data_IF_167809260328
#
_entry.id   IF_167809260328
#
_cell.length_a   1.000
_cell.length_b   1.000
_cell.length_c   1.000
_cell.angle_alpha   90.00
_cell.angle_beta   90.00
_cell.angle_gamma   90.00
#
_symmetry.space_group_name_H-M   'P 1'
#
loop_
_entity.id
_entity.type
_entity.pdbx_description
1 polymer ?
#
# COMPACT_ATOMS: atom_id res chain seq x y z
N UNK A 1 -13.44 7.68 -29.05
CA UNK A 1 -12.93 6.60 -28.98
C UNK A 1 -12.37 6.99 -26.80
N UNK A 2 -12.80 6.09 -25.75
CA UNK A 2 -12.25 6.46 -24.62
C UNK A 2 -10.72 5.98 -24.72
N UNK A 3 -9.73 7.30 -24.29
CA UNK A 3 -8.52 6.85 -23.80
C UNK A 3 -8.92 6.27 -22.16
N UNK A 4 -7.84 5.04 -22.28
CA UNK A 4 -8.08 4.53 -21.12
C UNK A 4 -7.06 5.02 -19.74
N UNK A 5 -8.12 5.72 -19.48
CA UNK A 5 -7.75 6.31 -17.75
C UNK A 5 -6.38 5.70 -17.32
N UNK A 6 -5.55 6.06 -17.34
CA UNK A 6 -4.51 5.18 -17.00
C UNK A 6 -4.30 5.29 -14.97
N UNK A 7 -5.24 4.58 -14.65
CA UNK A 7 -4.95 4.12 -12.83
C UNK A 7 -3.32 4.40 -12.77
N UNK A 8 -3.13 5.07 -12.04
CA UNK A 8 -1.85 5.42 -11.77
C UNK A 8 -1.60 4.80 -9.96
N UNK A 9 -2.14 4.02 -9.50
CA UNK A 9 -2.28 3.80 -7.74
C UNK A 9 -1.52 2.29 -8.22
N UNK A 10 -1.53 1.65 -9.18
CA UNK A 10 -1.15 -0.08 -9.86
C UNK A 10 0.07 0.59 -10.42
N UNK A 11 0.80 1.55 -10.28
CA UNK A 11 2.08 1.68 -11.25
C UNK A 11 3.54 1.82 -10.45
N UNK A 12 3.04 2.70 -9.19
CA UNK A 12 4.01 3.51 -8.75
C UNK A 12 4.98 2.34 -7.82
N UNK A 13 5.24 0.96 -8.15
CA UNK A 13 5.79 0.53 -7.14
C UNK A 13 7.35 0.80 -7.47
N UNK A 14 7.69 1.57 -8.18
CA UNK A 14 9.06 2.11 -8.70
C UNK A 14 9.77 2.93 -7.82
N UNK A 15 8.92 3.44 -7.05
CA UNK A 15 9.18 4.84 -6.34
C UNK A 15 9.73 4.56 -4.81
N UNK A 16 10.46 3.21 -4.81
CA UNK A 16 10.11 3.00 -3.13
C UNK A 16 12.10 3.32 -2.79
N UNK A 17 12.23 3.53 -1.57
CA UNK A 17 13.66 4.10 -1.71
C UNK A 17 14.84 3.12 -1.49
N UNK A 18 16.00 3.18 -1.65
CA UNK A 18 16.91 2.77 -1.73
C UNK A 18 17.39 2.05 -0.30
N UNK A 19 16.97 3.02 0.57
CA UNK A 19 17.79 2.52 2.01
C UNK A 19 16.56 2.11 2.65
N UNK A 20 16.63 1.36 3.79
CA UNK A 20 15.77 1.10 4.71
C UNK A 20 15.43 2.15 5.97
N UNK A 21 14.01 2.56 6.02
CA UNK A 21 13.55 4.09 6.82
C UNK A 21 13.60 3.69 7.97
N UNK A 22 13.25 4.32 8.84
CA UNK A 22 12.69 4.30 10.10
C UNK A 22 11.41 3.93 10.44
N UNK A 23 10.32 2.65 10.99
CA UNK A 23 9.49 2.72 11.29
C UNK A 23 8.67 3.98 11.76
N UNK A 24 7.14 3.55 10.86
CA UNK A 24 6.07 4.46 10.90
C UNK A 24 5.33 4.31 12.42
N UNK A 25 5.75 5.57 13.15
CA UNK A 25 5.11 5.49 14.11
C UNK A 25 4.71 6.71 14.61
N UNK A 26 3.87 6.70 15.84
CA UNK A 26 3.03 8.14 16.34
C UNK A 26 1.73 8.40 15.71
N UNK A 27 1.23 7.72 14.56
CA UNK A 27 -0.01 7.85 14.46
C UNK A 27 -1.16 7.04 15.08
N UNK A 28 -0.55 5.87 15.68
CA UNK A 28 -1.30 4.89 16.49
C UNK A 28 -2.04 5.87 17.48
N UNK A 29 -0.83 6.75 18.15
CA UNK A 29 -1.87 7.78 19.44
C UNK A 29 -2.56 8.42 19.18
N UNK A 30 -3.27 8.47 17.83
CA UNK A 30 -3.97 9.73 17.74
C UNK A 30 -5.33 8.76 18.04
N UNK A 31 -6.42 9.88 18.30
CA UNK A 31 -7.88 9.30 18.58
C UNK A 31 -8.56 8.85 17.09
N UNK A 32 -9.57 7.61 17.00
CA UNK A 32 -9.95 8.04 15.39
C UNK A 32 -11.27 9.26 16.01
N UNK A 33 -11.36 9.17 13.97
CA UNK A 33 -12.22 10.91 14.38
C UNK A 33 -12.66 10.76 13.04
N UNK A 34 -14.39 11.60 12.61
CA UNK A 34 -14.55 11.42 11.70
C UNK A 34 -13.60 11.65 10.37
N UNK A 35 -14.08 11.29 9.13
CA UNK A 35 -12.98 11.37 8.09
C UNK A 35 -13.18 12.60 7.64
N UNK A 36 -13.84 14.18 7.57
CA UNK A 36 -13.57 15.36 7.65
C UNK A 36 -12.42 16.02 8.86
N UNK A 37 -13.07 15.45 9.74
CA UNK A 37 -11.94 15.41 10.83
C UNK A 37 -10.18 15.36 10.32
N UNK A 38 -9.95 13.81 10.12
CA UNK A 38 -9.12 13.24 9.65
C UNK A 38 -8.07 13.69 8.91
N UNK A 39 -8.56 14.75 7.46
CA UNK A 39 -8.44 15.11 6.61
C UNK A 39 -7.76 16.90 6.99
N UNK A 40 -8.33 17.23 7.75
CA UNK A 40 -8.04 19.10 8.16
C UNK A 40 -6.90 19.41 8.21
N UNK A 41 -5.47 18.12 8.88
CA UNK A 41 -4.30 18.85 9.23
C UNK A 41 -3.54 18.57 7.83
N UNK A 42 -4.01 18.00 6.82
CA UNK A 42 -2.89 17.34 5.35
C UNK A 42 -2.65 18.87 4.65
N UNK A 43 -1.49 18.60 4.55
CA UNK A 43 -0.82 19.76 3.95
C UNK A 43 0.42 19.14 2.88
N UNK A 44 0.47 20.14 1.45
CA UNK A 44 -0.44 21.12 1.27
C UNK A 44 -1.91 20.57 0.73
N UNK A 45 -3.12 21.76 1.14
CA UNK A 45 -4.03 21.75 0.54
C UNK A 45 -4.94 20.67 -0.64
N UNK A 46 -5.26 19.66 -0.71
CA UNK A 46 -5.70 19.37 -1.79
C UNK A 46 -6.59 19.29 -2.68
N UNK A 47 -6.57 19.99 -3.96
CA UNK A 47 -7.75 20.00 -4.88
C UNK A 47 -9.16 19.17 -4.13
N UNK A 48 -10.10 19.77 -4.34
CA UNK A 48 -11.55 19.65 -4.43
C UNK A 48 -12.07 18.37 -2.97
N UNK A 49 -10.75 18.31 -1.92
CA UNK A 49 -11.32 17.32 -1.17
C UNK A 49 -12.56 17.14 -0.29
N UNK A 50 -12.70 18.59 0.05
CA UNK A 50 -13.95 18.59 0.99
C UNK A 50 -15.41 17.97 0.01
N UNK A 51 -15.26 18.15 -1.43
CA UNK A 51 -16.00 17.34 -2.38
C UNK A 51 -16.21 15.70 -2.24
N UNK A 52 -14.53 15.60 -2.29
CA UNK A 52 -14.09 14.20 -2.54
C UNK A 52 -14.43 13.00 -1.12
N UNK A 53 -14.50 13.88 0.15
CA UNK A 53 -14.57 13.44 1.30
C UNK A 53 -16.07 13.04 1.47
N UNK A 54 -17.09 14.30 1.15
CA UNK A 54 -18.31 14.14 1.02
C UNK A 54 -19.22 13.07 0.11
N UNK A 55 -18.40 12.81 -1.02
CA UNK A 55 -18.87 11.79 -2.05
C UNK A 55 -18.52 10.18 -1.13
N UNK A 56 -17.37 9.84 -0.72
CA UNK A 56 -16.84 8.88 0.10
C UNK A 56 -17.55 8.47 1.06
N UNK A 57 -17.97 9.70 2.09
CA UNK A 57 -18.90 8.96 3.12
C UNK A 57 -20.47 8.66 2.72
N UNK A 58 -20.85 9.91 1.38
CA UNK A 58 -21.74 9.18 0.84
C UNK A 58 -22.43 7.89 0.50
N UNK A 59 -21.14 7.10 -0.08
CA UNK A 59 -20.75 5.62 -0.86
C UNK A 59 -20.50 4.68 0.71
N UNK A 60 -20.51 5.02 1.70
CA UNK A 60 -20.13 4.41 3.17
C UNK A 60 -21.10 4.30 4.05
N UNK A 61 -22.07 4.73 3.58
CA UNK A 61 -23.03 4.83 4.90
C UNK A 61 -23.52 3.88 5.61
N UNK A 62 -23.53 2.52 4.91
CA UNK A 62 -24.20 0.96 5.83
C UNK A 62 -23.15 0.09 5.25
N UNK A 63 -21.79 0.25 5.78
CA UNK A 63 -20.59 -0.27 5.48
C UNK A 63 -20.94 -1.88 5.72
N UNK A 64 -19.88 -3.05 5.53
CA UNK A 64 -20.00 -4.33 5.96
C UNK A 64 -18.66 -4.48 6.31
N UNK A 65 -18.39 -5.75 6.90
CA UNK A 65 -17.08 -6.12 7.58
C UNK A 65 -16.82 -5.62 8.62
N UNK A 66 -18.11 -4.83 9.88
CA UNK A 66 -17.92 -4.60 10.96
C UNK A 66 -16.85 -2.98 10.94
N UNK A 67 -16.98 -1.92 9.97
CA UNK A 67 -16.56 -1.06 9.77
C UNK A 67 -17.59 0.08 10.12
N UNK A 68 -17.15 1.05 10.96
CA UNK A 68 -18.18 2.52 10.68
C UNK A 68 -17.88 2.87 9.12
N UNK A 69 -18.87 4.04 9.44
CA UNK A 69 -19.27 4.53 8.14
C UNK A 69 -17.63 5.56 7.93
N UNK A 70 -17.16 6.10 8.61
CA UNK A 70 -16.16 7.21 8.34
C UNK A 70 -14.70 5.81 8.07
N UNK A 71 -14.55 4.82 8.83
CA UNK A 71 -13.82 4.17 8.81
C UNK A 71 -13.96 3.48 6.90
N UNK A 72 -15.12 2.93 6.45
CA UNK A 72 -15.17 2.82 5.44
C UNK A 72 -15.00 3.75 4.44
N UNK A 73 -15.23 5.02 4.59
CA UNK A 73 -15.09 6.34 3.99
C UNK A 73 -13.90 6.21 3.26
N UNK A 74 -13.06 6.07 4.30
CA UNK A 74 -11.54 6.26 4.28
C UNK A 74 -10.87 5.77 3.39
N UNK A 75 -11.52 4.31 3.24
CA UNK A 75 -10.68 3.37 1.97
C UNK A 75 -11.45 3.57 0.96
N UNK A 76 -12.66 4.23 0.30
CA UNK A 76 -13.25 4.39 -0.05
C UNK A 76 -12.23 5.81 -0.69
N UNK A 77 -12.21 7.00 0.03
CA UNK A 77 -11.39 8.18 -0.41
C UNK A 77 -10.19 7.43 -0.76
N UNK A 78 -9.44 6.54 -0.49
CA UNK A 78 -8.22 6.10 -1.04
C UNK A 78 -8.15 5.93 -2.32
N UNK A 79 -9.12 5.05 -2.32
CA UNK A 79 -9.40 4.34 -3.89
C UNK A 79 -9.66 5.65 -5.32
N UNK A 80 -10.38 6.94 -4.50
CA UNK A 80 -11.19 7.47 -5.94
C UNK A 80 -9.53 8.42 -6.57
N UNK A 81 -10.02 8.27 -7.85
CA UNK A 81 -9.29 9.08 -8.61
C UNK A 81 -9.73 11.21 -9.11
N UNK A 82 -8.99 11.53 -8.96
CA UNK A 82 -9.06 12.50 -9.24
C UNK A 82 -8.75 13.23 -10.30
N UNK A 83 -9.30 14.44 -11.27
CA UNK A 83 -8.42 14.12 -12.84
C UNK A 83 -7.02 14.55 -13.38
N UNK A 84 -6.66 14.36 -14.26
CA UNK A 84 -5.10 14.11 -14.03
C UNK A 84 -4.21 14.98 -14.37
N UNK A 85 -4.68 16.41 -14.07
CA UNK A 85 -4.13 17.47 -13.40
C UNK A 85 -3.88 17.95 -12.43
N UNK A 86 -4.49 16.99 -11.69
CA UNK A 86 -4.07 16.82 -9.63
C UNK A 86 -4.24 15.83 -9.28
N UNK A 87 -3.01 15.54 -8.24
CA UNK A 87 -2.92 14.47 -7.42
C UNK A 87 -4.07 13.96 -6.53
N UNK A 88 -4.27 13.10 -6.70
CA UNK A 88 -5.38 11.73 -5.56
C UNK A 88 -4.64 11.91 -4.44
N UNK A 89 -5.49 11.48 -3.66
CA UNK A 89 -5.35 10.88 -2.10
C UNK A 89 -4.15 9.82 -1.65
N UNK A 90 -4.59 8.32 -2.88
CA UNK A 90 -3.60 7.64 -2.52
C UNK A 90 -2.36 7.85 -2.65
N UNK A 91 -2.01 8.74 -4.28
CA UNK A 91 -0.86 9.36 -5.01
C UNK A 91 0.09 10.30 -3.69
N UNK A 92 -0.77 11.13 -3.13
CA UNK A 92 0.48 12.06 -2.39
C UNK A 92 0.90 11.16 -1.12
N UNK A 93 0.01 10.91 -0.19
CA UNK A 93 -0.41 9.45 0.86
C UNK A 93 1.13 8.71 0.51
N UNK A 94 1.26 7.92 -0.38
CA UNK A 94 2.03 7.50 -0.94
C UNK A 94 3.53 8.02 -1.11
N UNK A 95 3.78 8.97 -1.53
CA UNK A 95 4.69 9.63 -1.30
C UNK A 95 5.01 9.93 0.04
N UNK A 96 4.38 10.38 0.73
CA UNK A 96 4.87 10.57 2.23
C UNK A 96 5.44 9.35 3.32
N UNK A 97 5.02 8.43 2.45
CA UNK A 97 4.93 6.94 3.56
C UNK A 97 6.46 6.66 2.65
N UNK A 98 6.69 6.88 1.19
CA UNK A 98 7.72 6.65 1.08
C UNK A 98 9.04 7.37 1.15
N UNK A 99 8.97 8.75 1.87
CA UNK A 99 9.79 10.11 1.55
C UNK A 99 10.77 9.65 2.99
N UNK A 100 11.91 9.85 2.86
CA UNK A 100 12.76 9.78 4.35
C UNK A 100 12.49 10.81 5.21
N UNK A 101 11.82 11.72 4.92
CA UNK A 101 12.00 13.24 6.01
C UNK A 101 10.50 12.38 6.66
N UNK A 102 10.22 11.68 7.77
CA UNK A 102 9.24 11.01 8.27
C UNK A 102 8.60 12.29 9.19
N UNK A 103 8.70 13.58 9.42
CA UNK A 103 8.36 14.53 9.53
C UNK A 103 6.89 14.78 8.80
N UNK A 104 7.08 14.84 7.53
CA UNK A 104 6.63 14.93 6.51
C UNK A 104 4.98 14.70 6.66
N UNK A 105 4.97 13.05 7.28
CA UNK A 105 3.71 12.07 7.04
C UNK A 105 2.98 12.54 8.68
N UNK A 106 3.64 13.63 9.37
CA UNK A 106 2.51 13.84 10.49
C UNK A 106 1.45 14.76 10.45
N UNK A 107 1.38 15.78 9.21
CA UNK A 107 0.08 16.24 9.11
C UNK A 107 -1.28 14.96 8.38
N UNK A 108 -0.51 14.08 7.85
CA UNK A 108 -1.42 12.81 7.27
C UNK A 108 -1.86 12.01 8.81
N UNK A 109 -1.30 12.01 10.09
CA UNK A 109 -1.44 11.03 10.87
C UNK A 109 -2.80 10.35 11.41
N UNK A 110 -3.71 11.72 11.32
CA UNK A 110 -5.13 11.55 11.90
C UNK A 110 -5.70 10.66 10.44
N UNK A 111 -5.62 10.89 9.72
CA UNK A 111 -6.16 10.35 8.25
C UNK A 111 -5.28 8.67 8.10
N UNK A 112 -4.40 8.25 8.30
CA UNK A 112 -3.61 7.24 8.50
C UNK A 112 -3.96 6.31 9.81
N UNK A 113 -4.50 6.97 11.20
CA UNK A 113 -5.14 6.29 12.32
C UNK A 113 -6.44 5.76 11.81
N UNK A 114 -7.22 6.70 10.78
CA UNK A 114 -8.71 6.37 10.42
C UNK A 114 -8.49 5.06 9.54
N UNK A 115 -7.88 4.89 8.60
CA UNK A 115 -7.42 4.18 7.33
C UNK A 115 -6.51 2.81 7.56
N UNK A 116 -5.68 2.57 8.30
CA UNK A 116 -5.16 1.54 9.24
C UNK A 116 -5.91 0.77 10.24
N UNK A 117 -7.10 1.42 11.10
CA UNK A 117 -7.93 0.90 11.39
C UNK A 117 -8.77 -0.23 10.97
N UNK A 118 -9.29 0.59 9.62
CA UNK A 118 -10.24 0.18 8.50
C UNK A 118 -9.52 -0.96 8.15
N UNK A 119 -8.06 -1.02 7.08
CA UNK A 119 -7.75 -2.17 6.59
C UNK A 119 -7.62 -3.38 8.08
N UNK A 120 -7.05 -2.76 9.15
CA UNK A 120 -6.96 -4.03 9.97
C UNK A 120 -7.70 -4.93 10.47
N UNK A 121 -9.14 -4.13 10.79
CA UNK A 121 -10.23 -5.07 10.67
C UNK A 121 -11.15 -5.62 9.50
N UNK A 122 -10.49 -5.39 8.48
CA UNK A 122 -10.62 -6.90 7.33
C UNK A 122 -9.89 -7.82 7.44
N UNK A 123 -10.52 -8.88 7.31
CA UNK A 123 -9.59 -10.30 7.21
C UNK A 123 -8.25 -10.23 6.08
N UNK A 124 -7.13 -10.82 7.14
CA UNK A 124 -6.12 -10.95 6.09
C UNK A 124 -6.48 -12.18 4.61
N UNK A 125 -6.02 -12.10 3.79
CA UNK A 125 -5.88 -12.78 2.58
C UNK A 125 -4.32 -13.34 2.59
N UNK A 126 -4.37 -14.94 2.79
CA UNK A 126 -3.09 -15.52 1.89
C UNK A 126 -3.39 -15.92 0.91
N UNK A 127 -2.57 -15.66 -0.40
CA UNK A 127 -2.89 -16.14 -2.24
C UNK A 127 -2.18 -14.62 -2.95
N UNK A 128 -1.83 -15.23 -4.15
CA UNK A 128 -1.42 -14.95 -5.05
C UNK A 128 -1.76 -13.74 -5.46
N UNK A 129 -1.11 -12.47 -5.39
CA UNK A 129 -1.61 -11.79 -6.08
C UNK A 129 -0.77 -10.77 -7.11
N UNK A 130 -1.30 -9.89 -8.09
CA UNK A 130 -0.97 -9.48 -8.96
C UNK A 130 -0.49 -7.36 -9.10
N UNK A 131 0.75 -7.07 -8.92
CA UNK A 131 0.64 -5.73 -9.47
C UNK A 131 1.60 -5.47 -10.66
N UNK A 132 1.69 -4.54 -11.21
CA UNK A 132 2.38 -4.35 -12.61
C UNK A 132 2.88 -2.79 -12.64
N UNK A 133 2.91 -2.12 -13.40
CA UNK A 133 3.93 -0.87 -13.69
C UNK A 133 4.85 -0.69 -15.13
N UNK A 134 4.61 0.40 -15.40
CA UNK A 134 5.60 0.41 -16.58
C UNK A 134 6.85 0.91 -16.77
N UNK A 135 7.45 0.30 -17.14
CA UNK A 135 9.00 0.33 -17.44
C UNK A 135 9.64 -0.87 -16.71
N UNK A 136 11.05 -0.99 -16.86
CA UNK A 136 11.80 -1.98 -16.59
C UNK A 136 12.42 -1.60 -15.45
N UNK A 137 12.36 -2.19 -14.00
CA UNK A 137 12.65 -1.76 -12.77
C UNK A 137 13.52 -3.67 -11.86
N UNK A 138 13.55 -4.81 -13.27
CA UNK A 138 14.62 -5.67 -12.47
C UNK A 138 15.29 -5.32 -11.92
N UNK A 139 16.22 -4.53 -12.40
CA UNK A 139 17.65 -4.39 -11.46
C UNK A 139 17.49 -3.50 -9.82
N UNK A 140 16.30 -3.12 -10.04
CA UNK A 140 15.74 -2.62 -8.78
C UNK A 140 15.80 -3.70 -7.80
N UNK A 141 15.31 -5.08 -7.68
CA UNK A 141 14.87 -5.91 -7.01
C UNK A 141 16.27 -7.59 -7.01
N UNK A 142 17.05 -7.48 -6.18
CA UNK A 142 18.16 -7.87 -6.34
C UNK A 142 18.46 -8.82 -4.46
N UNK A 143 17.71 -8.47 -3.74
CA UNK A 143 17.31 -8.71 -2.52
C UNK A 143 16.30 -8.28 -2.15
N UNK A 144 15.82 -9.14 -0.35
CA UNK A 144 14.75 -8.61 0.37
C UNK A 144 14.71 -6.99 -0.11
N UNK A 145 13.54 -6.85 0.43
CA UNK A 145 12.79 -5.20 0.52
C UNK A 145 11.82 -4.89 1.27
N UNK A 146 11.57 -3.92 1.38
CA UNK A 146 10.15 -2.99 2.19
C UNK A 146 9.22 -2.16 1.07
N UNK A 147 8.22 -2.11 0.51
CA UNK A 147 7.40 -1.32 0.16
C UNK A 147 6.67 -0.67 1.14
N UNK A 148 7.20 0.92 1.27
CA UNK A 148 6.70 1.35 2.09
C UNK A 148 5.84 1.90 1.91
N UNK A 149 4.95 2.58 0.84
CA UNK A 149 4.06 2.98 0.33
C UNK A 149 2.74 1.72 0.60
N UNK A 150 1.63 2.29 0.26
CA UNK A 150 0.44 1.32 0.56
C UNK A 150 0.48 0.80 -0.84
N UNK A 151 0.44 -0.36 -1.61
CA UNK A 151 0.02 -1.04 -2.37
C UNK A 151 -0.83 -1.96 -3.03
N UNK A 152 -1.21 -1.12 -4.22
CA UNK A 152 -2.80 -1.71 -4.78
C UNK A 152 -2.14 -3.05 -6.01
N UNK A 153 -3.15 -3.87 -5.81
CA UNK A 153 -2.83 -5.31 -5.94
C UNK A 153 -4.03 -5.85 -6.72
N UNK A 154 -4.00 -7.05 -7.30
CA UNK A 154 -5.25 -7.49 -8.22
C UNK A 154 -5.39 -9.45 -7.88
N UNK A 155 -6.41 -9.55 -8.00
CA UNK A 155 -6.35 -11.29 -7.88
C UNK A 155 -6.03 -11.56 -9.24
N UNK A 156 -6.67 -10.61 -10.30
CA UNK A 156 -6.89 -11.46 -11.84
C UNK A 156 -6.08 -10.60 -12.71
N UNK A 157 -5.22 -11.46 -13.59
CA UNK A 157 -4.36 -10.81 -14.71
C UNK A 157 -5.33 -9.65 -15.60
N UNK A 158 -6.70 -10.23 -15.92
CA UNK A 158 -7.44 -9.09 -16.74
C UNK A 158 -7.76 -7.68 -16.33
N UNK A 159 -7.73 -7.66 -15.05
CA UNK A 159 -7.64 -6.40 -14.63
C UNK A 159 -5.93 -5.60 -14.67
N UNK A 160 -4.83 -6.26 -13.98
CA UNK A 160 -3.71 -5.79 -14.95
C UNK A 160 -4.03 -5.02 -15.94
N UNK A 161 -4.00 -6.44 -17.07
CA UNK A 161 -3.96 -5.95 -18.85
C UNK A 161 -4.67 -4.63 -18.87
N UNK A 162 -5.62 -4.17 -17.99
CA UNK A 162 -6.30 -2.62 -18.44
C UNK A 162 -5.21 -1.48 -17.57
N UNK A 163 -4.43 -1.69 -16.67
CA UNK A 163 -3.37 -0.94 -16.27
C UNK A 163 -2.21 -0.65 -16.81
N UNK A 164 -1.57 -1.94 -17.04
CA UNK A 164 -0.39 -1.96 -17.46
C UNK A 164 -0.31 -2.14 -19.29
N UNK A 165 -1.40 -2.50 -19.93
CA UNK A 165 -1.47 -2.52 -20.79
C UNK A 165 -0.79 -4.62 -21.76
N UNK A 166 -0.50 -4.18 -22.95
CA UNK A 166 -0.52 -5.74 -23.44
C UNK A 166 1.33 -5.59 -24.05
N UNK A 167 1.68 -4.00 -24.32
CA UNK A 167 2.65 -3.79 -25.61
C UNK A 167 3.44 -2.29 -24.49
N UNK A 168 4.70 -2.42 -24.81
CA UNK A 168 5.82 -1.64 -24.41
C UNK A 168 6.36 -2.17 -22.93
N UNK A 169 7.57 -1.61 -22.59
CA UNK A 169 8.56 -2.41 -21.48
C UNK A 169 7.41 -1.90 -20.50
N UNK A 170 7.33 -3.36 -19.46
CA UNK A 170 6.86 -3.41 -18.36
C UNK A 170 6.92 -4.28 -17.44
N UNK A 171 6.80 -4.20 -15.92
CA UNK A 171 7.24 -5.07 -15.31
C UNK A 171 5.42 -5.85 -14.56
N UNK A 172 6.12 -6.78 -14.66
CA UNK A 172 4.57 -7.07 -13.47
C UNK A 172 5.17 -8.38 -12.02
N UNK A 173 4.59 -7.87 -11.10
CA UNK A 173 5.35 -8.32 -9.78
C UNK A 173 3.98 -9.59 -9.16
N UNK A 174 4.15 -10.88 -9.44
CA UNK A 174 3.71 -12.03 -8.68
C UNK A 174 3.85 -11.97 -7.39
N UNK A 175 3.23 -11.40 -6.40
CA UNK A 175 3.19 -11.87 -5.01
C UNK A 175 2.53 -12.99 -4.34
N UNK A 176 3.22 -13.92 -3.41
CA UNK A 176 2.63 -14.78 -2.96
C UNK A 176 2.51 -13.80 -1.29
N UNK A 177 1.39 -12.91 -0.99
CA UNK A 177 0.90 -12.23 0.16
C UNK A 177 0.39 -13.23 1.30
N UNK A 178 0.77 -12.80 2.59
CA UNK A 178 0.27 -13.37 3.82
C UNK A 178 -0.90 -12.75 4.35
N UNK A 179 -0.79 -11.09 3.97
CA UNK A 179 -1.53 -10.17 5.05
C UNK A 179 -2.24 -9.16 3.68
N UNK A 180 -2.52 -9.90 2.45
CA UNK A 180 -3.39 -9.11 1.52
C UNK A 180 -5.05 -8.44 2.38
N UNK A 181 -5.01 -7.40 1.54
CA UNK A 181 -6.80 -6.68 2.20
C UNK A 181 -7.62 -6.61 1.03
N UNK A 182 -8.17 -7.49 0.87
CA UNK A 182 -9.82 -6.93 -0.23
C UNK A 182 -10.50 -6.10 0.56
N UNK A 183 -10.74 -5.06 -0.37
CA UNK A 183 -11.43 -3.90 0.04
C UNK A 183 -12.34 -3.51 -1.22
N UNK A 184 -12.57 -4.67 -2.17
CA UNK A 184 -13.73 -4.62 -2.78
C UNK A 184 -15.44 -4.14 -2.27
N UNK A 185 -15.39 -4.22 -0.99
CA UNK A 185 -16.70 -3.46 -0.13
C UNK A 185 -16.62 -2.27 -0.58
N UNK A 186 -15.37 -1.81 -0.31
CA UNK A 186 -15.44 -0.15 0.55
C UNK A 186 -14.72 0.59 -0.77
N UNK A 187 -13.82 -0.17 -1.46
CA UNK A 187 -13.36 0.60 -2.88
C UNK A 187 -14.67 1.57 -3.59
N UNK A 188 -14.22 2.35 -4.21
CA UNK A 188 -14.96 3.57 -5.50
C UNK A 188 -14.95 2.54 -6.51
N UNK A 189 -14.42 1.35 -6.62
CA UNK A 189 -14.09 0.66 -8.30
C UNK A 189 -14.06 -0.82 -7.69
N UNK A 190 -15.38 -0.94 -7.47
CA UNK A 190 -15.92 -2.28 -7.42
C UNK A 190 -15.11 -3.39 -8.11
N UNK A 191 -14.93 -3.02 -9.64
CA UNK A 191 -14.82 -4.28 -10.25
C UNK A 191 -12.98 -4.16 -11.21
N UNK A 192 -12.45 -4.31 -9.98
CA UNK A 192 -11.17 -4.07 -9.71
C UNK A 192 -10.72 -5.21 -9.04
N UNK A 193 -11.70 -5.56 -8.27
CA UNK A 193 -10.82 -6.69 -7.02
C UNK A 193 -9.57 -6.24 -6.58
N UNK A 194 -9.82 -4.91 -6.06
CA UNK A 194 -8.67 -4.63 -5.79
C UNK A 194 -8.24 -5.07 -4.01
N UNK A 195 -6.91 -5.43 -3.69
CA UNK A 195 -6.51 -5.89 -3.10
C UNK A 195 -5.03 -4.93 -2.49
N UNK A 196 -5.52 -4.85 -1.34
CA UNK A 196 -4.08 -3.63 -0.49
C UNK A 196 -3.37 -4.59 0.08
N UNK A 197 -1.74 -4.61 0.08
CA UNK A 197 -0.86 -4.66 0.67
C UNK A 197 -0.80 -3.38 1.67
N UNK A 198 -0.44 -3.54 3.02
CA UNK A 198 -0.31 -2.50 4.00
C UNK A 198 1.12 -1.93 3.58
N UNK A 199 0.72 -0.69 3.90
CA UNK A 199 2.45 0.07 3.84
C UNK A 199 3.53 -0.59 5.27
N UNK A 200 4.95 -0.72 4.76
CA UNK A 200 5.91 -1.47 5.18
C UNK A 200 6.04 -2.66 4.88
N UNK A 201 5.45 -3.07 3.94
CA UNK A 201 5.68 -4.86 3.49
C UNK A 201 6.98 -5.23 3.50
N UNK A 202 7.06 -6.15 3.97
CA UNK A 202 8.59 -6.83 3.78
C UNK A 202 8.86 -7.81 2.80
N UNK A 203 9.37 -7.96 1.48
CA UNK A 203 9.14 -9.15 0.60
C UNK A 203 10.45 -9.76 0.06
N UNK A 204 10.55 -10.63 -0.18
CA UNK A 204 11.79 -11.51 -1.02
C UNK A 204 11.29 -11.65 -2.26
N UNK A 205 12.73 -11.10 -2.72
CA UNK A 205 12.38 -12.17 -4.37
C UNK A 205 12.89 -13.38 -4.49
N UNK A 206 12.08 -13.87 -4.61
CA UNK A 206 11.95 -15.20 -4.95
C UNK A 206 12.61 -15.55 -6.74
N UNK A 207 12.21 -15.44 -7.30
CA UNK A 207 13.38 -15.42 -8.81
C UNK A 207 12.41 -14.37 -9.58
N UNK A 208 13.36 -14.57 -10.83
CA UNK A 208 12.79 -13.12 -11.90
C UNK A 208 12.30 -13.94 -13.22
N UNK A 209 11.84 -13.29 -14.17
CA UNK A 209 11.53 -14.24 -16.00
C UNK A 209 11.06 -12.90 -16.72
N UNK A 210 11.98 -12.95 -17.74
CA UNK A 210 11.54 -12.09 -18.92
C UNK A 210 10.64 -12.78 -19.94
N UNK A 211 10.10 -13.40 -20.35
CA UNK A 211 8.87 -14.10 -21.10
C UNK A 211 9.51 -13.34 -22.90
N UNK A 212 9.50 -12.19 -22.76
CA UNK A 212 9.52 -11.46 -23.96
C UNK A 212 10.39 -10.55 -23.69
N UNK A 213 11.09 -9.57 -24.76
CA UNK A 213 12.03 -8.46 -24.96
C UNK A 213 11.45 -7.02 -23.78
N UNK A 214 9.90 -6.37 -23.69
CA UNK A 214 9.05 -5.92 -23.54
C UNK A 214 8.35 -6.51 -22.08
N UNK A 215 8.69 -7.51 -21.18
CA UNK A 215 8.34 -7.86 -20.34
C UNK A 215 9.03 -8.36 -19.42
N UNK A 216 9.16 -8.10 -18.20
CA UNK A 216 9.53 -8.48 -17.17
C UNK A 216 8.73 -9.42 -15.94
N UNK A 217 8.81 -10.09 -14.83
CA UNK A 217 7.87 -10.64 -14.25
C UNK A 217 8.97 -11.04 -13.06
N UNK A 218 8.34 -10.44 -11.90
CA UNK A 218 9.46 -10.88 -10.47
C UNK A 218 8.63 -11.25 -9.56
N UNK A 219 8.79 -12.39 -9.60
CA UNK A 219 8.42 -13.44 -8.16
C UNK A 219 8.64 -13.32 -6.57
N UNK A 220 7.78 -12.58 -5.82
CA UNK A 220 8.05 -11.94 -4.60
C UNK A 220 7.26 -12.90 -3.86
N UNK A 221 7.99 -13.04 -2.67
CA UNK A 221 7.07 -13.19 -1.19
C UNK A 221 7.00 -12.44 0.16
N UNK A 222 5.85 -12.33 0.59
CA UNK A 222 5.50 -11.55 1.57
C UNK A 222 6.25 -12.56 2.84
N UNK A 223 7.08 -11.90 3.39
CA UNK A 223 7.17 -12.13 4.87
C UNK A 223 7.41 -11.15 6.03
N UNK A 224 7.53 -11.86 7.04
CA UNK A 224 6.98 -11.17 8.44
C UNK A 224 8.53 -11.16 8.98
N UNK A 225 8.36 -9.04 9.23
CA UNK A 225 10.10 -8.80 9.34
C UNK A 225 10.58 -8.75 10.55
N UNK A 226 11.76 -8.85 11.04
CA UNK A 226 12.42 -9.09 12.38
C UNK A 226 11.47 -8.12 13.60
N UNK A 227 11.27 -7.10 13.14
CA UNK A 227 11.01 -5.27 14.05
C UNK A 227 9.87 -5.29 13.17
N UNK A 228 8.83 -4.23 13.95
CA UNK A 228 7.93 -3.69 13.43
C UNK A 228 8.29 -2.64 12.56
N UNK A 229 7.73 -2.82 11.42
CA UNK A 229 8.01 -1.22 10.13
C UNK A 229 6.51 -0.65 10.45
N UNK A 230 5.64 -0.78 10.97
CA UNK A 230 4.38 0.29 10.91
C UNK A 230 3.52 -0.36 12.15
N UNK A 231 3.23 0.84 13.50
CA UNK A 231 2.83 0.51 14.97
C UNK A 231 1.62 -0.09 14.42
N UNK A 232 0.93 -0.99 15.28
CA UNK A 232 -0.46 -1.29 15.36
C UNK A 232 -1.43 0.23 15.56
N UNK A 233 -2.43 0.30 14.83
CA UNK A 233 -3.31 1.28 14.89
C UNK A 233 -4.09 0.93 15.78
N UNK A 234 -4.44 -0.15 17.15
CA UNK A 234 -4.94 -0.29 17.93
C UNK A 234 -3.67 -0.37 19.16
N UNK A 235 -4.42 0.43 20.24
CA UNK A 235 -3.36 0.42 21.01
C UNK A 235 -3.34 -0.79 22.19
N UNK A 236 -1.73 -1.45 21.81
CA UNK A 236 -1.61 -2.31 22.64
C UNK A 236 -0.86 -1.66 24.02
N UNK A 237 -1.87 -1.68 24.83
CA UNK A 237 -0.90 -1.51 26.15
C UNK A 237 0.23 -2.56 26.01
N UNK A 238 0.90 -2.87 25.93
CA UNK A 238 2.38 -3.25 26.60
C UNK A 238 2.29 -4.92 25.59
N UNK A 239 2.50 -4.65 24.76
CA UNK A 239 3.69 -6.23 24.49
C UNK A 239 4.77 -6.01 24.19
N UNK A 240 6.00 -6.65 24.76
CA UNK A 240 7.16 -6.15 24.73
C UNK A 240 7.49 -7.59 23.88
N UNK A 241 7.97 -7.06 22.17
CA UNK A 241 8.25 -7.65 21.60
C UNK A 241 9.89 -7.60 22.04
N UNK A 242 10.55 -8.89 23.07
CA UNK A 242 12.16 -8.85 23.21
C UNK A 242 12.52 -8.87 21.83
N UNK A 243 13.10 -7.97 21.39
CA UNK A 243 13.66 -8.24 20.13
C UNK A 243 15.08 -9.03 20.17
N UNK A 244 15.30 -9.99 19.84
CA UNK A 244 16.97 -10.75 20.10
C UNK A 244 18.11 -10.04 19.79
N UNK A 245 19.08 -10.22 20.88
CA UNK A 245 20.35 -9.44 21.24
C UNK A 245 21.00 -8.97 19.73
N UNK A 246 21.34 -8.03 19.38
CA UNK A 246 22.29 -7.51 17.76
C UNK A 246 23.09 -8.64 17.57
N UNK A 247 23.59 -9.45 18.38
CA UNK A 247 24.78 -10.72 18.04
C UNK A 247 24.59 -11.79 17.40
N UNK A 248 23.13 -12.01 17.11
CA UNK A 248 22.58 -12.96 15.96
C UNK A 248 22.53 -12.44 14.80
N UNK A 249 22.87 -11.13 14.17
CA UNK A 249 23.23 -10.75 13.21
C UNK A 249 24.92 -11.07 12.25
N UNK A 250 25.38 -11.54 13.32
CA UNK A 250 26.80 -11.88 12.31
C UNK A 250 27.45 -13.13 12.11
N UNK A 251 26.48 -14.31 12.58
CA UNK A 251 26.74 -15.31 12.28
C UNK A 251 25.90 -15.94 11.54
N UNK A 252 26.00 -16.07 10.03
CA UNK A 252 25.49 -17.07 8.50
C UNK A 252 26.91 -16.92 7.28
N UNK A 253 28.03 -17.36 8.38
CA UNK A 253 28.88 -17.26 7.14
C UNK A 253 29.66 -18.91 7.53
N UNK A 254 29.29 -19.65 6.46
CA UNK A 254 29.86 -21.06 5.79
C UNK A 254 29.36 -22.79 6.53
N UNK A 255 28.68 -23.32 5.66
CA UNK A 255 28.64 -24.21 5.99
C UNK A 255 28.25 -24.81 4.38
N UNK A 256 29.26 -25.45 3.79
CA UNK A 256 28.68 -26.32 2.49
C UNK A 256 30.15 -27.18 2.83
N UNK A 257 29.80 -28.48 2.38
CA UNK A 257 30.92 -29.98 2.59
C UNK A 257 32.07 -29.50 2.06
#
# INVERSE_FOLDING_TARGET
MAESNVVNRFLDAGQEPTKTLTPIEGYEKKSLVSLEEAVTQIEPPIYNLKTMVWSAKRNSRNPSDNLTPDESASIHLYTMEWPETHQSIYFLLNQKLRSEKRNELKPWFSYLKLFLTSLHKLPSLKKTIWRGIRGNVNDQYEKDFIWWGISSCTETMKVMEKFVGRSGVRTLFMIECINGKAIKSHSFYKDENEIILMPGTYLRVIDKWSPADDLYIIHLQEETPLYQLVASPFNSSSSSSTAPPLNELTSSKTKLP
#
